data_IF_025756154973
#
_entry.id   IF_025756154973
#
_cell.length_a   1.000
_cell.length_b   1.000
_cell.length_c   1.000
_cell.angle_alpha   90.00
_cell.angle_beta   90.00
_cell.angle_gamma   90.00
#
_symmetry.space_group_name_H-M   'P 1'
#
loop_
_entity.id
_entity.type
_entity.pdbx_description
1 polymer ?
#
# COMPACT_ATOMS: atom_id res chain seq x y z
N UNK A 1 12.43 -17.93 6.52
CA UNK A 1 11.54 -17.52 6.80
C UNK A 1 10.42 -19.36 6.04
N UNK A 2 8.89 -19.07 6.75
CA UNK A 2 8.44 -20.48 5.90
C UNK A 2 8.30 -19.92 4.09
N UNK A 3 8.66 -20.52 3.62
CA UNK A 3 8.17 -20.20 2.34
C UNK A 3 6.77 -20.46 1.91
N UNK A 4 5.91 -21.05 2.66
CA UNK A 4 4.30 -21.36 2.40
C UNK A 4 3.76 -20.53 2.27
N UNK A 5 2.95 -20.28 0.92
CA UNK A 5 2.46 -19.84 0.47
C UNK A 5 1.05 -18.89 1.43
N UNK A 6 0.79 -20.22 1.64
CA UNK A 6 -0.39 -19.95 2.49
C UNK A 6 -0.03 -19.59 3.91
N UNK A 7 0.82 -19.40 4.52
CA UNK A 7 1.45 -18.59 5.50
C UNK A 7 1.58 -17.34 5.46
N UNK A 8 2.43 -17.00 4.11
CA UNK A 8 2.28 -15.21 3.18
C UNK A 8 0.97 -15.02 2.82
N UNK A 9 -0.12 -16.03 2.99
CA UNK A 9 -1.11 -15.32 2.27
C UNK A 9 -2.12 -14.98 3.66
N UNK A 10 -1.81 -15.65 4.78
CA UNK A 10 -2.70 -14.92 5.90
C UNK A 10 -1.36 -14.08 6.67
N UNK A 11 -0.25 -13.60 6.61
CA UNK A 11 0.09 -12.71 7.39
C UNK A 11 -0.39 -11.21 6.25
N UNK A 12 -0.57 -11.79 4.94
CA UNK A 12 -1.07 -10.42 4.65
C UNK A 12 -2.25 -9.53 4.57
N UNK A 13 -3.15 -11.01 4.69
CA UNK A 13 -4.46 -11.04 5.33
C UNK A 13 -4.62 -10.10 6.62
N UNK A 14 -3.57 -10.35 6.91
CA UNK A 14 -3.57 -10.21 9.15
C UNK A 14 -3.13 -8.72 8.77
N UNK A 15 -2.28 -8.14 8.39
CA UNK A 15 -1.82 -6.66 7.99
C UNK A 15 -2.87 -5.98 7.16
N UNK A 16 -3.69 -6.59 6.15
CA UNK A 16 -4.82 -5.71 5.97
C UNK A 16 -5.64 -4.83 6.74
N UNK A 17 -6.11 -5.96 8.11
CA UNK A 17 -6.44 -4.86 9.27
C UNK A 17 -5.88 -3.64 9.48
N UNK A 18 -4.44 -3.71 10.01
CA UNK A 18 -3.79 -2.87 10.29
C UNK A 18 -3.89 -1.63 9.52
N UNK A 19 -3.71 -1.96 8.11
CA UNK A 19 -3.67 -0.90 6.68
C UNK A 19 -5.39 0.10 7.41
N UNK A 20 -6.12 -1.28 7.30
CA UNK A 20 -7.63 -0.64 7.58
C UNK A 20 -7.76 0.47 8.72
N UNK A 21 -7.55 -0.01 9.86
CA UNK A 21 -6.90 1.14 11.10
C UNK A 21 -6.39 1.94 10.81
N UNK A 22 -5.02 2.30 10.18
CA UNK A 22 -4.16 3.32 9.81
C UNK A 22 -4.70 4.61 9.10
N UNK A 23 -5.95 4.06 7.77
CA UNK A 23 -6.51 5.16 7.64
C UNK A 23 -7.52 6.17 8.26
N UNK A 24 -8.01 5.22 9.32
CA UNK A 24 -9.21 6.25 9.92
C UNK A 24 -8.65 6.97 10.95
N UNK A 25 -7.57 6.24 11.68
CA UNK A 25 -6.27 6.87 12.93
C UNK A 25 -5.69 8.19 12.61
N UNK A 26 -5.01 8.44 11.16
CA UNK A 26 -4.38 9.24 10.54
C UNK A 26 -5.40 10.33 10.12
N UNK A 27 -6.64 9.87 9.90
CA UNK A 27 -7.74 10.98 9.44
C UNK A 27 -8.16 11.67 10.78
N UNK A 28 -7.94 10.71 12.01
CA UNK A 28 -8.51 11.58 13.15
C UNK A 28 -7.11 12.76 13.57
N UNK A 29 -6.25 11.84 13.62
CA UNK A 29 -5.07 13.50 13.64
C UNK A 29 -4.69 14.34 12.92
N UNK A 30 -5.29 14.03 11.87
CA UNK A 30 -5.59 15.18 10.67
C UNK A 30 -6.39 16.14 11.17
N UNK A 31 -7.42 15.67 11.35
CA UNK A 31 -8.37 16.74 12.19
C UNK A 31 -8.12 17.43 13.47
N UNK A 32 -7.42 16.52 14.31
CA UNK A 32 -7.02 17.17 15.64
C UNK A 32 -5.86 18.25 15.56
N UNK A 33 -4.89 18.54 14.24
CA UNK A 33 -3.79 19.65 13.92
C UNK A 33 -4.26 20.09 12.65
N UNK A 34 -6.22 19.88 12.52
CA UNK A 34 -6.38 20.85 11.05
C UNK A 34 -5.12 20.65 9.84
N UNK A 35 -4.92 19.47 9.55
CA UNK A 35 -3.78 19.46 8.39
C UNK A 35 -3.81 18.27 7.74
N UNK A 36 -4.41 17.30 7.00
CA UNK A 36 -4.35 16.13 6.02
C UNK A 36 -3.13 15.70 5.88
N UNK A 37 -2.20 16.96 5.27
CA UNK A 37 -0.41 16.41 5.08
C UNK A 37 0.04 16.59 6.42
N UNK A 38 0.09 17.55 7.21
CA UNK A 38 0.89 17.32 8.23
C UNK A 38 0.73 15.60 9.01
N UNK A 39 -0.34 15.26 9.17
CA UNK A 39 -1.30 13.94 9.73
C UNK A 39 -0.61 12.93 8.78
N UNK A 40 -0.05 12.90 7.32
CA UNK A 40 0.39 12.21 6.66
C UNK A 40 1.83 11.55 6.90
N UNK A 41 2.32 13.06 6.81
CA UNK A 41 4.05 13.60 7.51
C UNK A 41 4.35 12.65 8.62
N UNK A 42 3.82 12.85 9.60
CA UNK A 42 3.64 12.48 11.03
C UNK A 42 3.55 11.18 10.80
N UNK A 43 2.87 10.27 10.16
CA UNK A 43 2.68 8.95 10.07
C UNK A 43 3.66 8.40 9.30
N UNK A 44 3.88 8.94 8.18
CA UNK A 44 5.20 8.24 7.76
C UNK A 44 6.56 8.45 8.17
N UNK A 45 6.24 9.51 8.79
CA UNK A 45 7.66 9.92 9.73
C UNK A 45 8.07 9.19 10.63
N UNK A 46 6.82 8.58 11.82
CA UNK A 46 6.95 7.20 12.47
C UNK A 46 7.17 5.88 12.15
N UNK A 47 6.46 5.78 10.65
CA UNK A 47 6.54 4.65 10.25
C UNK A 47 8.75 4.34 9.82
N UNK A 48 8.99 5.38 9.23
CA UNK A 48 10.10 5.94 8.45
C UNK A 48 10.99 5.12 10.17
N UNK A 49 10.92 6.16 11.16
CA UNK A 49 12.12 5.88 12.05
C UNK A 49 11.85 4.31 13.24
N UNK A 50 10.87 3.62 12.66
CA UNK A 50 10.61 2.49 13.05
C UNK A 50 11.14 1.36 12.44
N UNK A 51 11.45 1.78 11.41
CA UNK A 51 11.77 0.33 10.20
C UNK A 51 13.23 1.39 10.27
N UNK A 52 13.62 2.40 10.32
CA UNK A 52 15.07 2.62 10.34
C UNK A 52 15.99 2.16 11.64
N UNK A 53 15.53 1.68 13.01
CA UNK A 53 15.68 1.46 14.26
C UNK A 53 15.38 0.02 14.01
N UNK A 54 14.83 -0.74 13.81
CA UNK A 54 14.82 -2.09 13.06
C UNK A 54 15.86 -2.36 12.24
N UNK A 55 16.26 -1.61 10.99
CA UNK A 55 17.18 -1.87 10.25
C UNK A 55 18.73 -1.92 11.09
N UNK A 56 18.80 -1.15 12.17
CA UNK A 56 19.86 -0.87 12.49
C UNK A 56 20.14 -1.81 13.24
N UNK A 57 19.37 -2.85 13.77
CA UNK A 57 18.91 -3.26 15.34
C UNK A 57 19.52 -5.26 14.37
N UNK A 58 19.13 -4.90 13.00
CA UNK A 58 19.38 -6.12 12.33
C UNK A 58 20.33 -6.18 11.76
N UNK A 59 21.16 -5.21 11.68
CA UNK A 59 22.72 -4.73 10.90
C UNK A 59 22.24 -4.48 9.41
N UNK A 60 21.30 -4.08 9.16
CA UNK A 60 21.17 -3.83 7.55
C UNK A 60 21.81 -2.84 7.16
N UNK A 61 22.32 -1.64 8.34
CA UNK A 61 23.16 -0.67 7.76
C UNK A 61 23.87 -0.75 6.23
N UNK A 62 24.89 -1.65 6.14
CA UNK A 62 25.34 -1.95 4.90
C UNK A 62 24.55 -1.66 4.04
N UNK A 63 23.25 -2.29 3.92
CA UNK A 63 22.42 -2.01 2.88
C UNK A 63 22.06 -0.93 2.34
N UNK A 64 21.50 -0.48 3.92
CA UNK A 64 21.04 1.12 3.68
C UNK A 64 22.20 2.10 2.87
N UNK A 65 23.37 1.76 3.06
CA UNK A 65 24.28 2.61 2.30
C UNK A 65 24.48 2.56 0.53
N UNK A 66 24.06 1.25 0.30
CA UNK A 66 24.14 0.69 -1.20
C UNK A 66 22.54 2.15 -2.07
N UNK A 67 21.36 2.30 -0.85
CA UNK A 67 20.55 2.82 -1.64
C UNK A 67 20.54 4.64 -3.01
N UNK A 68 21.97 5.10 -2.31
CA UNK A 68 22.70 6.17 -3.66
C UNK A 68 22.75 5.48 -4.75
N UNK A 69 23.40 4.39 -4.68
CA UNK A 69 23.97 3.77 -5.95
C UNK A 69 22.78 2.88 -6.65
N UNK A 70 21.69 2.94 -6.43
CA UNK A 70 20.73 1.78 -7.54
C UNK A 70 20.33 2.83 -7.95
N UNK A 71 19.23 2.27 -9.14
CA UNK A 71 18.89 3.54 -10.50
C UNK A 71 17.52 4.01 -9.70
N UNK A 72 18.06 5.84 -9.74
CA UNK A 72 17.18 6.44 -8.91
C UNK A 72 15.20 6.22 -9.09
N UNK A 73 15.05 5.52 -10.13
CA UNK A 73 13.67 5.44 -10.33
C UNK A 73 12.73 4.49 -8.97
N UNK A 74 14.14 3.74 -8.69
CA UNK A 74 13.56 2.76 -7.74
C UNK A 74 13.33 2.93 -6.05
N UNK A 75 13.66 4.49 -6.06
CA UNK A 75 13.22 5.28 -4.91
C UNK A 75 12.11 5.76 -5.20
N UNK A 76 11.05 6.03 -5.91
CA UNK A 76 10.33 6.57 -6.06
C UNK A 76 9.16 5.92 -5.05
N UNK A 77 9.07 4.57 -4.93
CA UNK A 77 8.36 3.81 -4.19
C UNK A 77 7.84 4.63 -2.51
N UNK A 78 8.32 5.36 -1.93
CA UNK A 78 8.57 6.25 -0.69
C UNK A 78 7.21 7.65 -1.36
N UNK A 79 7.80 8.00 -2.44
CA UNK A 79 6.72 9.14 -2.94
C UNK A 79 5.05 8.59 -3.36
N UNK A 80 5.43 7.17 -3.66
CA UNK A 80 4.18 6.61 -4.34
C UNK A 80 3.26 6.49 -2.71
N UNK A 81 3.72 5.88 -1.77
CA UNK A 81 3.18 5.79 -0.28
C UNK A 81 2.89 6.56 0.15
N UNK A 82 3.57 7.84 0.18
CA UNK A 82 3.45 9.50 0.46
C UNK A 82 1.69 9.57 0.08
N UNK A 83 1.77 9.37 -1.43
CA UNK A 83 0.42 10.32 -2.01
C UNK A 83 -0.42 8.61 -1.27
N UNK A 84 -0.60 7.73 -1.47
CA UNK A 84 -1.20 6.50 -0.93
C UNK A 84 -1.94 7.23 0.62
N UNK A 85 -0.61 7.36 1.37
CA UNK A 85 -1.54 8.00 2.78
C UNK A 85 -2.25 8.75 2.77
N UNK A 86 -1.61 10.12 2.36
CA UNK A 86 -2.15 11.35 2.41
C UNK A 86 -4.26 10.87 1.57
N UNK A 87 -3.77 10.63 0.55
CA UNK A 87 -5.23 9.94 -0.30
C UNK A 87 -6.41 9.45 0.37
N UNK A 88 -5.49 8.29 1.66
CA UNK A 88 -6.56 7.44 1.97
C UNK A 88 -6.80 8.35 3.80
N UNK A 89 -6.43 9.45 3.57
CA UNK A 89 -7.04 10.47 5.20
C UNK A 89 -7.77 10.84 4.60
N UNK A 90 -7.75 11.45 3.52
CA UNK A 90 -8.68 12.75 2.50
C UNK A 90 -9.96 11.34 2.14
N UNK A 91 -9.79 10.70 1.78
CA UNK A 91 -11.15 10.17 1.37
C UNK A 91 -11.63 9.22 2.22
N UNK A 92 -10.82 8.47 3.93
CA UNK A 92 -11.60 7.95 4.39
C UNK A 92 -13.12 8.48 5.36
N UNK A 93 -12.82 9.95 5.45
CA UNK A 93 -14.26 11.01 6.48
C UNK A 93 -15.31 10.86 5.09
N UNK A 94 -15.08 10.50 3.85
CA UNK A 94 -15.75 11.05 3.31
C UNK A 94 -16.60 9.67 2.54
N UNK A 95 -15.56 9.04 2.64
CA UNK A 95 -16.20 7.26 1.43
C UNK A 95 -16.86 6.48 2.63
N UNK A 96 -15.86 6.65 4.07
CA UNK A 96 -15.94 5.67 4.98
C UNK A 96 -14.84 4.80 4.46
N UNK A 97 -14.47 3.81 5.30
CA UNK A 97 -13.30 2.40 5.74
C UNK A 97 -13.34 1.45 4.83
N UNK A 98 -14.69 0.86 4.35
CA UNK A 98 -14.82 -0.02 3.50
C UNK A 98 -15.28 0.83 2.15
N UNK A 99 -15.73 1.35 1.96
CA UNK A 99 -15.71 1.76 0.62
C UNK A 99 -14.00 2.24 0.06
N UNK A 100 -13.56 3.45 0.70
CA UNK A 100 -12.40 3.68 0.46
C UNK A 100 -11.72 2.31 0.39
N UNK A 101 -11.06 1.35 0.92
CA UNK A 101 -10.59 0.23 1.18
C UNK A 101 -10.72 -0.60 -0.66
N UNK A 102 -12.29 -0.57 -0.99
CA UNK A 102 -12.37 -1.59 -1.70
C UNK A 102 -11.98 -0.67 -3.22
N UNK A 103 -12.08 0.68 -3.29
CA UNK A 103 -11.92 1.49 -4.37
C UNK A 103 -10.34 1.45 -4.26
N UNK A 104 -9.99 1.08 -3.76
CA UNK A 104 -8.44 0.96 -3.68
C UNK A 104 -7.70 0.08 -3.94
N UNK A 105 -8.13 -1.12 -3.40
CA UNK A 105 -7.93 -2.27 -4.03
C UNK A 105 -8.03 -2.40 -5.78
N UNK A 106 -9.51 -2.08 -6.10
CA UNK A 106 -9.67 -1.92 -7.42
C UNK A 106 -8.80 -1.15 -8.27
N UNK A 107 -8.03 -0.47 -8.08
CA UNK A 107 -6.96 0.56 -8.32
C UNK A 107 -5.63 -0.35 -8.62
N UNK A 108 -5.36 -1.14 -7.25
CA UNK A 108 -4.40 -2.03 -7.30
C UNK A 108 -4.11 -3.39 -8.36
N UNK A 109 -5.43 -3.64 -8.14
CA UNK A 109 -5.76 -4.55 -9.28
C UNK A 109 -5.82 -4.33 -10.55
N UNK A 110 -6.04 -3.38 -10.80
CA UNK A 110 -6.04 -3.05 -12.54
C UNK A 110 -4.19 -2.75 -12.66
N UNK A 111 -3.56 -2.37 -11.68
CA UNK A 111 -2.10 -1.85 -11.96
C UNK A 111 -1.53 -2.83 -11.77
N UNK A 112 -1.69 -4.11 -11.10
CA UNK A 112 -0.88 -4.98 -11.04
C UNK A 112 -1.70 -5.86 -11.89
N UNK A 113 -2.48 -5.86 -12.62
CA UNK A 113 -2.99 -6.98 -13.93
C UNK A 113 -1.69 -5.92 -15.58
N UNK A 114 -1.66 -4.95 -15.20
CA UNK A 114 -0.63 -4.01 -16.30
C UNK A 114 0.57 -4.31 -15.78
N UNK A 115 1.38 -3.83 -14.49
CA UNK A 115 2.65 -4.73 -14.33
C UNK A 115 2.71 -5.97 -14.50
N UNK A 116 2.00 -7.13 -14.53
CA UNK A 116 2.05 -8.40 -14.74
C UNK A 116 2.50 -8.42 -16.05
N UNK A 117 1.27 -7.73 -16.92
CA UNK A 117 1.28 -8.34 -18.46
C UNK A 117 2.61 -7.56 -19.17
N UNK A 118 2.83 -6.33 -18.89
CA UNK A 118 3.82 -5.85 -19.35
C UNK A 118 5.77 -6.24 -18.57
N UNK A 119 5.55 -6.88 -17.34
CA UNK A 119 6.52 -7.42 -16.54
C UNK A 119 7.46 -6.06 -16.46
N UNK A 120 6.84 -5.37 -15.68
CA UNK A 120 6.66 -3.65 -15.68
C UNK A 120 8.20 -3.95 -13.83
N UNK A 121 9.07 -3.50 -13.61
CA UNK A 121 10.13 -3.67 -12.72
C UNK A 121 11.27 -4.82 -12.96
N UNK A 122 11.11 -5.41 -14.03
CA UNK A 122 11.83 -6.93 -14.36
C UNK A 122 11.23 -7.66 -14.15
N UNK A 123 10.08 -8.12 -13.66
CA UNK A 123 9.08 -9.11 -13.63
C UNK A 123 9.08 -10.07 -14.87
N UNK A 124 8.85 -11.30 -14.80
CA UNK A 124 8.34 -11.95 -15.52
C UNK A 124 6.83 -11.83 -16.13
N UNK A 125 6.78 -11.48 -17.51
CA UNK A 125 5.43 -11.19 -18.05
C UNK A 125 4.38 -12.27 -18.26
N UNK A 126 3.15 -12.24 -17.58
CA UNK A 126 1.81 -12.63 -17.57
C UNK A 126 1.06 -12.81 -18.30
N UNK A 127 0.22 -13.59 -18.83
CA UNK A 127 -0.72 -13.18 -19.38
C UNK A 127 -1.84 -13.16 -18.65
N UNK A 128 -2.36 -12.13 -19.18
CA UNK A 128 -4.12 -11.54 -18.73
C UNK A 128 -5.10 -12.47 -19.07
N UNK A 129 -4.82 -13.76 -18.46
CA UNK A 129 -6.38 -14.58 -18.17
C UNK A 129 -7.54 -14.49 -18.13
N UNK A 130 -8.44 -14.90 -18.67
CA UNK A 130 -10.09 -14.57 -18.23
C UNK A 130 -10.31 -14.85 -16.44
N UNK A 131 -9.48 -15.74 -16.01
CA UNK A 131 -9.80 -15.44 -14.72
C UNK A 131 -9.31 -14.61 -13.50
N UNK A 132 -8.10 -13.87 -13.92
CA UNK A 132 -7.69 -12.86 -13.57
C UNK A 132 -8.65 -11.76 -14.00
N UNK A 133 -9.50 -11.21 -15.01
CA UNK A 133 -10.04 -10.67 -15.23
C UNK A 133 -11.30 -10.38 -14.33
N UNK A 134 -12.06 -11.74 -14.28
CA UNK A 134 -13.02 -12.52 -13.55
C UNK A 134 -13.21 -11.67 -11.87
N UNK A 135 -11.44 -12.19 -11.89
CA UNK A 135 -11.17 -11.42 -10.16
C UNK A 135 -11.21 -10.21 -10.36
N UNK A 136 -10.49 -9.34 -10.87
CA UNK A 136 -11.00 -7.59 -11.27
C UNK A 136 -12.02 -7.10 -11.68
N UNK A 137 -13.11 -8.02 -11.77
CA UNK A 137 -14.36 -7.53 -11.85
C UNK A 137 -15.08 -7.76 -10.53
N UNK A 138 -14.98 -8.95 -9.93
CA UNK A 138 -15.98 -8.86 -8.90
C UNK A 138 -15.10 -7.83 -7.73
N UNK A 139 -13.73 -7.32 -7.70
CA UNK A 139 -13.55 -6.65 -6.80
C UNK A 139 -14.39 -5.10 -7.13
N UNK A 140 -14.61 -5.26 -8.61
CA UNK A 140 -14.94 -3.43 -9.30
C UNK A 140 -16.29 -3.75 -8.85
N UNK A 141 -17.47 -4.69 -8.68
CA UNK A 141 -18.56 -4.83 -8.12
C UNK A 141 -18.70 -4.91 -6.44
N UNK A 142 -17.54 -5.55 -6.14
CA UNK A 142 -17.46 -5.02 -4.32
C UNK A 142 -17.35 -3.51 -4.45
N UNK A 143 -16.40 -3.07 -5.14
CA UNK A 143 -16.56 -1.64 -4.58
C UNK A 143 -18.09 -0.37 -4.96
N UNK A 144 -18.72 -0.98 -6.05
CA UNK A 144 -20.10 -0.37 -6.67
C UNK A 144 -20.74 -0.60 -5.05
N UNK A 145 -20.89 -2.05 -4.52
CA UNK A 145 -21.76 -2.57 -4.00
C UNK A 145 -20.97 -1.74 -2.44
N UNK A 146 -20.08 -1.20 -2.10
CA UNK A 146 -19.54 -0.95 -0.37
C UNK A 146 -19.95 0.38 -0.23
N UNK A 147 -20.54 1.10 -1.26
CA UNK A 147 -20.56 2.59 -1.05
C UNK A 147 -22.59 2.96 -0.96
N UNK A 148 -23.28 1.48 -0.99
CA UNK A 148 -24.39 1.44 -0.50
C UNK A 148 -25.16 0.50 0.43
#
# INVERSE_FOLDING_TARGET
MPTAPLFAAILIAVCGSFIAMQAPINAALGRSIDSTLAAATISFGVGFFILLALSIVHGDGPALARAPFVPKFLLIGGALGAVYVWSALWAVPILGVLTTTTVLILGQMIAALLIDHFGFFGLTPRDVSLQRVLAAMLVAAGAVLSRY
#
